data_IF_426234050031
#
_entry.id   IF_426234050031
#
_cell.length_a   1.000
_cell.length_b   1.000
_cell.length_c   1.000
_cell.angle_alpha   90.00
_cell.angle_beta   90.00
_cell.angle_gamma   90.00
#
_symmetry.space_group_name_H-M   'P 1'
#
loop_
_entity.id
_entity.type
_entity.pdbx_description
1 polymer ?
#
# COMPACT_ATOMS: atom_id res chain seq x y z
N UNK A 1 -14.90 34.38 -5.12
CA UNK A 1 -15.58 34.12 -6.14
C UNK A 1 -14.99 32.45 -6.37
N UNK A 2 -16.55 31.82 -6.84
CA UNK A 2 -16.74 30.52 -7.08
C UNK A 2 -15.85 30.45 -8.41
N UNK A 3 -14.74 29.37 -8.83
CA UNK A 3 -14.62 29.09 -9.93
C UNK A 3 -15.55 28.80 -11.05
N UNK A 4 -15.68 29.53 -11.99
CA UNK A 4 -16.15 28.83 -12.92
C UNK A 4 -15.85 27.88 -13.67
N UNK A 5 -15.08 27.46 -13.66
CA UNK A 5 -14.21 26.00 -14.09
C UNK A 5 -14.27 24.50 -13.13
N UNK A 6 -14.75 23.73 -13.69
CA UNK A 6 -14.68 22.63 -13.14
C UNK A 6 -13.10 22.07 -12.29
N UNK A 7 -13.96 20.97 -11.30
CA UNK A 7 -12.84 21.13 -10.03
C UNK A 7 -12.07 20.03 -11.23
N UNK A 8 -10.59 19.75 -11.13
CA UNK A 8 -9.90 18.59 -12.04
C UNK A 8 -8.68 18.38 -11.07
N UNK A 9 -8.75 16.67 -11.16
CA UNK A 9 -7.74 16.04 -10.36
C UNK A 9 -6.88 15.18 -11.49
N UNK A 10 -5.56 15.54 -11.42
CA UNK A 10 -4.87 14.65 -12.18
C UNK A 10 -4.46 13.32 -11.56
N UNK A 11 -4.39 12.21 -12.19
CA UNK A 11 -4.09 10.76 -11.61
C UNK A 11 -2.99 10.26 -12.43
N UNK A 12 -1.81 9.66 -11.76
CA UNK A 12 -0.55 8.83 -12.49
C UNK A 12 -0.75 7.93 -11.94
N UNK A 13 -0.86 6.52 -12.93
CA UNK A 13 -1.37 5.17 -12.86
C UNK A 13 -2.49 4.84 -12.96
N UNK A 14 -2.52 4.25 -14.18
CA UNK A 14 -4.15 4.07 -14.61
C UNK A 14 -4.27 2.48 -14.42
N UNK A 15 -3.89 2.19 -13.26
CA UNK A 15 -4.16 0.95 -12.82
C UNK A 15 -5.16 0.24 -12.32
N UNK A 16 -5.26 -1.16 -11.28
CA UNK A 16 -6.60 -1.39 -11.19
C UNK A 16 -7.13 -0.20 -9.42
N UNK A 17 -5.86 0.20 -8.93
CA UNK A 17 -5.78 0.97 -7.83
C UNK A 17 -6.08 2.03 -7.91
N UNK A 18 -5.38 2.43 -9.31
CA UNK A 18 -6.02 3.96 -9.49
C UNK A 18 -7.18 4.18 -10.36
N UNK A 19 -7.90 3.32 -11.35
CA UNK A 19 -9.14 3.45 -11.35
C UNK A 19 -10.50 2.93 -10.86
N UNK A 20 -10.09 2.01 -9.78
CA UNK A 20 -10.96 1.58 -9.11
C UNK A 20 -10.97 1.88 -7.88
N UNK A 21 -9.80 2.69 -7.06
CA UNK A 21 -10.16 3.44 -6.00
C UNK A 21 -9.94 4.74 -6.35
N UNK A 22 -8.42 5.05 -6.33
CA UNK A 22 -7.87 6.55 -6.18
C UNK A 22 -9.31 7.34 -7.06
N UNK A 23 -9.22 7.50 -7.87
CA UNK A 23 -10.00 8.01 -9.68
C UNK A 23 -11.70 7.69 -9.58
N UNK A 24 -12.00 6.81 -8.96
CA UNK A 24 -13.21 6.46 -8.41
C UNK A 24 -13.78 7.19 -7.66
N UNK A 25 -13.10 7.70 -6.22
CA UNK A 25 -13.46 8.29 -5.50
C UNK A 25 -13.37 10.52 -5.67
N UNK A 26 -12.13 10.60 -6.19
CA UNK A 26 -12.25 11.82 -7.79
C UNK A 26 -13.35 12.22 -8.06
N UNK A 27 -13.92 11.15 -9.03
CA UNK A 27 -15.30 11.10 -9.87
C UNK A 27 -16.45 11.06 -8.69
N UNK A 28 -16.52 10.49 -7.77
CA UNK A 28 -18.07 11.07 -6.75
C UNK A 28 -17.65 12.47 -6.11
N UNK A 29 -15.97 12.71 -5.63
CA UNK A 29 -16.55 14.17 -5.25
C UNK A 29 -16.35 15.35 -6.32
N UNK A 30 -16.44 15.00 -7.67
CA UNK A 30 -17.50 15.91 -8.77
C UNK A 30 -16.19 16.21 -9.40
N UNK A 31 -14.16 15.87 -9.35
CA UNK A 31 -13.73 16.40 -10.14
C UNK A 31 -13.83 15.40 -11.78
N UNK A 32 -13.66 16.21 -12.54
CA UNK A 32 -12.53 15.47 -14.08
C UNK A 32 -11.69 15.05 -13.39
N UNK A 33 -11.49 14.03 -14.09
CA UNK A 33 -10.31 12.85 -13.58
C UNK A 33 -9.10 12.68 -15.38
N UNK A 34 -7.90 13.38 -15.01
CA UNK A 34 -6.84 13.26 -16.23
C UNK A 34 -6.10 12.10 -15.77
N UNK A 35 -6.37 11.03 -16.21
CA UNK A 35 -5.26 10.39 -16.39
C UNK A 35 -4.22 10.16 -16.83
N UNK A 36 -3.05 9.94 -16.38
CA UNK A 36 -1.43 10.00 -16.68
C UNK A 36 -0.85 8.47 -16.82
N UNK A 37 -0.46 8.12 -18.09
CA UNK A 37 0.18 6.34 -17.66
C UNK A 37 0.64 6.89 -18.97
N UNK A 38 1.80 5.57 -18.89
CA UNK A 38 2.77 5.21 -20.31
C UNK A 38 2.43 4.10 -21.43
N UNK A 39 1.34 3.40 -20.49
CA UNK A 39 0.63 2.17 -21.24
C UNK A 39 -0.17 2.74 -22.46
N UNK A 40 -0.27 3.05 -23.76
CA UNK A 40 -0.64 3.36 -24.64
C UNK A 40 -1.91 2.64 -25.10
N UNK A 41 -1.88 1.17 -24.52
CA UNK A 41 -3.35 0.32 -25.18
C UNK A 41 -4.26 0.98 -24.11
N UNK A 42 -3.90 1.34 -22.41
CA UNK A 42 -4.20 1.24 -21.60
C UNK A 42 -5.12 2.83 -21.51
N UNK A 43 -4.22 3.95 -22.41
CA UNK A 43 -4.79 5.16 -22.19
C UNK A 43 -5.65 5.19 -23.97
N UNK A 44 -5.37 4.98 -24.83
CA UNK A 44 -6.31 4.49 -25.62
C UNK A 44 -7.62 3.33 -25.38
N UNK A 45 -8.09 3.08 -24.35
CA UNK A 45 -8.94 2.56 -23.95
C UNK A 45 -9.64 3.51 -23.25
N UNK A 46 -9.07 4.28 -22.63
CA UNK A 46 -9.90 5.13 -21.60
C UNK A 46 -10.35 6.21 -22.39
N UNK A 47 -9.39 7.11 -23.83
CA UNK A 47 -9.94 7.62 -24.21
C UNK A 47 -11.00 7.11 -25.41
N UNK A 48 -11.72 6.18 -25.66
CA UNK A 48 -12.39 5.59 -26.87
C UNK A 48 -13.54 5.12 -25.80
N UNK A 49 -13.84 4.66 -24.53
CA UNK A 49 -14.53 4.55 -23.74
C UNK A 49 -14.88 5.54 -23.01
N UNK A 50 -16.45 5.94 -22.83
CA UNK A 50 -17.00 7.07 -22.15
C UNK A 50 -16.99 6.44 -20.53
N UNK A 51 -17.05 5.74 -20.44
CA UNK A 51 -17.39 4.73 -18.82
C UNK A 51 -16.88 3.68 -18.61
N UNK A 52 -16.32 3.20 -17.49
CA UNK A 52 -16.00 1.72 -17.07
C UNK A 52 -16.99 1.81 -15.76
N UNK A 53 -16.66 0.07 -15.23
CA UNK A 53 -17.70 0.47 -14.26
C UNK A 53 -16.40 -0.35 -12.90
N UNK A 54 -16.60 0.32 -11.42
CA UNK A 54 -15.95 0.02 -10.35
C UNK A 54 -17.04 -1.22 -9.53
N UNK A 55 -17.12 -2.47 -9.65
CA UNK A 55 -17.64 -3.45 -9.03
C UNK A 55 -16.67 -3.68 -7.13
N UNK A 56 -17.64 -3.31 -6.72
CA UNK A 56 -17.47 -3.76 -5.33
C UNK A 56 -18.38 -5.16 -4.83
N UNK A 57 -17.43 -6.00 -4.04
CA UNK A 57 -17.63 -6.96 -3.33
C UNK A 57 -17.26 -7.03 -1.98
N UNK A 58 -18.41 -7.80 -1.37
CA UNK A 58 -18.51 -8.04 0.16
C UNK A 58 -19.23 -9.30 0.04
N UNK A 59 -19.05 -9.44 1.62
CA UNK A 59 -20.39 -10.68 2.16
C UNK A 59 -21.60 -10.50 1.88
N UNK A 60 -21.80 -8.81 2.06
CA UNK A 60 -23.26 -8.44 1.84
C UNK A 60 -23.93 -8.33 0.56
N UNK A 61 -22.69 -8.66 -0.07
CA UNK A 61 -23.37 -8.71 -1.58
C UNK A 61 -22.41 -7.44 -2.76
N UNK A 62 -22.79 -7.50 -3.56
CA UNK A 62 -21.70 -6.68 -4.67
C UNK A 62 -22.83 -5.37 -4.79
N UNK A 63 -22.11 -4.38 -5.29
CA UNK A 63 -22.24 -2.89 -5.78
C UNK A 63 -21.50 -2.46 -6.65
N UNK A 64 -22.03 -1.73 -7.97
CA UNK A 64 -21.63 -1.21 -8.42
C UNK A 64 -21.22 0.83 -8.92
N UNK A 65 -20.59 1.03 -9.45
CA UNK A 65 -20.29 2.47 -9.74
C UNK A 65 -19.76 2.78 -11.12
N UNK A 66 -20.68 3.53 -12.08
CA UNK A 66 -20.11 3.79 -13.29
C UNK A 66 -19.03 5.53 -13.13
N UNK A 67 -17.96 4.72 -13.86
CA UNK A 67 -17.13 6.12 -13.80
C UNK A 67 -17.14 6.71 -15.00
N UNK A 68 -17.30 7.90 -14.94
CA UNK A 68 -17.55 8.86 -16.43
C UNK A 68 -16.62 9.99 -16.44
N UNK A 69 -17.03 11.27 -16.78
CA UNK A 69 -16.53 12.29 -16.66
C UNK A 69 -14.44 12.21 -16.97
N UNK A 70 -13.78 11.34 -17.14
CA UNK A 70 -12.28 11.48 -17.70
C UNK A 70 -11.67 11.52 -19.00
N UNK A 71 -10.38 11.54 -18.65
CA UNK A 71 -9.70 11.09 -20.22
C UNK A 71 -8.26 10.71 -19.64
N UNK A 72 -7.65 10.67 -20.32
CA UNK A 72 -5.85 10.01 -20.38
C UNK A 72 -4.85 10.47 -21.25
N UNK A 73 -4.10 10.69 -21.06
CA UNK A 73 -2.65 11.19 -21.13
C UNK A 73 -1.84 10.47 -21.15
N UNK A 74 -1.15 9.93 -22.37
CA UNK A 74 0.34 9.58 -22.29
C UNK A 74 1.26 9.93 -21.82
N UNK A 75 1.78 9.63 -20.66
CA UNK A 75 2.61 10.96 -19.84
C UNK A 75 4.15 10.92 -20.62
N UNK A 76 3.89 10.01 -21.50
CA UNK A 76 5.80 9.93 -22.47
C UNK A 76 5.52 10.60 -23.43
N UNK A 77 4.41 10.45 -24.33
CA UNK A 77 4.23 11.67 -26.11
C UNK A 77 3.84 12.55 -25.60
N UNK A 78 3.06 12.87 -24.31
CA UNK A 78 2.20 13.82 -24.54
C UNK A 78 2.86 15.09 -23.48
N UNK A 79 3.64 15.04 -22.87
CA UNK A 79 4.14 15.28 -21.49
C UNK A 79 4.02 17.08 -21.25
N UNK A 80 3.88 17.87 -22.71
CA UNK A 80 3.75 19.68 -22.49
C UNK A 80 1.74 19.50 -22.12
N UNK A 81 1.19 18.53 -22.79
CA UNK A 81 -0.07 18.66 -22.51
C UNK A 81 0.00 18.15 -20.60
N UNK A 82 0.30 16.99 -20.62
CA UNK A 82 0.12 16.76 -18.91
C UNK A 82 0.55 17.88 -18.36
N UNK A 83 1.84 18.42 -18.28
CA UNK A 83 2.24 19.73 -17.86
C UNK A 83 1.13 20.91 -17.50
N UNK A 84 0.38 20.83 -18.70
CA UNK A 84 -1.01 22.38 -18.59
C UNK A 84 -1.74 21.71 -18.03
N UNK A 85 -2.01 20.57 -17.64
CA UNK A 85 -3.43 19.61 -16.96
C UNK A 85 -2.95 19.84 -15.13
N UNK A 86 -1.26 19.52 -15.36
CA UNK A 86 -1.18 19.81 -13.55
C UNK A 86 -1.13 21.28 -13.37
N UNK A 87 -0.79 22.21 -14.20
CA UNK A 87 -0.43 23.57 -13.34
C UNK A 87 -2.03 24.25 -13.45
N UNK A 88 -3.27 23.64 -14.02
CA UNK A 88 -4.42 24.26 -13.29
C UNK A 88 -5.14 23.27 -12.46
N UNK A 89 -4.78 21.72 -12.21
CA UNK A 89 -5.46 21.00 -11.29
C UNK A 89 -5.51 21.28 -10.25
N UNK A 90 -6.38 20.88 -9.29
CA UNK A 90 -6.74 20.89 -7.76
C UNK A 90 -5.64 20.29 -6.78
N UNK A 91 -5.59 18.99 -7.64
CA UNK A 91 -5.24 17.79 -7.29
C UNK A 91 -4.00 16.98 -7.86
N UNK A 92 -2.93 16.56 -7.70
CA UNK A 92 -2.35 15.43 -7.71
C UNK A 92 -2.01 14.38 -7.30
N UNK A 93 -2.33 13.19 -7.81
CA UNK A 93 -2.48 12.08 -7.09
C UNK A 93 -1.29 10.74 -7.70
N UNK A 94 -1.02 9.39 -7.50
CA UNK A 94 -0.37 8.68 -7.67
C UNK A 94 -0.88 7.44 -7.35
N UNK A 95 -0.96 6.30 -7.99
CA UNK A 95 -0.85 4.97 -7.08
C UNK A 95 0.17 4.54 -9.19
N UNK A 96 1.09 4.22 -8.50
CA UNK A 96 2.45 3.82 -9.75
C UNK A 96 3.42 2.84 -9.08
N UNK A 97 3.15 2.64 -7.87
CA UNK A 97 4.40 1.93 -7.17
C UNK A 97 5.74 2.57 -6.83
N UNK A 98 5.93 2.50 -5.45
CA UNK A 98 7.49 3.51 -5.06
C UNK A 98 8.10 3.85 -5.91
N UNK A 99 8.99 2.62 -6.99
CA UNK A 99 9.94 2.85 -7.52
C UNK A 99 9.96 3.83 -8.62
N UNK A 100 8.46 4.20 -8.90
CA UNK A 100 8.20 4.54 -10.27
C UNK A 100 8.17 6.04 -9.83
N UNK A 101 8.01 6.64 -8.74
CA UNK A 101 7.95 7.94 -8.40
C UNK A 101 8.61 8.97 -8.82
N UNK A 102 10.32 8.59 -9.19
CA UNK A 102 10.87 9.35 -9.67
C UNK A 102 10.90 9.48 -10.60
N UNK A 103 10.12 8.91 -12.03
CA UNK A 103 9.97 9.32 -12.98
C UNK A 103 8.65 10.02 -13.38
N UNK A 104 7.34 9.90 -12.56
CA UNK A 104 6.69 11.27 -12.96
C UNK A 104 6.67 12.40 -12.72
N UNK A 105 7.98 12.32 -11.10
CA UNK A 105 8.52 14.00 -10.71
C UNK A 105 8.52 14.85 -11.64
N UNK A 106 9.49 14.59 -13.09
CA UNK A 106 9.77 15.74 -13.80
C UNK A 106 8.69 16.36 -13.90
N UNK A 107 7.62 15.79 -14.23
CA UNK A 107 6.44 16.12 -15.02
C UNK A 107 5.57 17.17 -14.02
N UNK A 108 5.50 16.55 -13.04
CA UNK A 108 4.65 17.47 -11.57
C UNK A 108 5.95 18.32 -11.33
N UNK A 109 6.98 18.12 -11.14
CA UNK A 109 7.35 19.47 -11.12
C UNK A 109 7.25 20.66 -11.92
N UNK A 110 7.57 20.48 -13.06
CA UNK A 110 7.40 21.77 -14.52
C UNK A 110 5.95 21.92 -14.26
N UNK A 111 5.15 21.24 -14.07
CA UNK A 111 3.56 21.38 -13.97
C UNK A 111 3.61 22.38 -12.87
N UNK A 112 4.03 21.77 -11.79
CA UNK A 112 3.80 23.10 -10.60
C UNK A 112 4.90 24.22 -10.63
N UNK A 113 5.67 24.22 -12.01
CA UNK A 113 6.65 25.75 -12.01
C UNK A 113 5.54 26.37 -13.09
N UNK A 114 4.71 25.79 -13.69
CA UNK A 114 3.93 26.82 -14.46
C UNK A 114 2.43 27.00 -13.80
N UNK A 115 2.12 26.76 -12.71
CA UNK A 115 0.92 26.73 -12.34
C UNK A 115 1.07 28.76 -12.06
N UNK A 116 0.07 29.12 -12.17
CA UNK A 116 0.04 30.72 -11.44
C UNK A 116 -0.15 30.85 -9.89
N UNK A 117 -0.02 32.21 -9.01
CA UNK A 117 -0.03 31.97 -7.92
C UNK A 117 -0.92 32.31 -7.26
N UNK A 118 -1.90 32.82 -8.29
CA UNK A 118 -3.55 33.01 -7.32
C UNK A 118 -4.43 31.79 -7.32
N UNK A 119 -3.58 30.94 -8.17
CA UNK A 119 -4.57 29.80 -7.95
C UNK A 119 -4.30 29.16 -6.71
N UNK A 120 -4.87 28.29 -5.88
CA UNK A 120 -5.08 27.83 -4.62
C UNK A 120 -3.75 26.46 -4.77
N UNK A 121 -2.62 26.65 -4.07
CA UNK A 121 -1.53 25.30 -4.14
C UNK A 121 -2.14 23.80 -4.48
N UNK A 122 -1.77 23.30 -5.25
CA UNK A 122 -2.15 21.70 -5.84
C UNK A 122 -1.39 20.71 -5.16
N UNK A 123 -2.44 20.23 -4.31
CA UNK A 123 -2.81 19.56 -3.43
C UNK A 123 -1.96 17.80 -4.30
N UNK A 124 -0.78 17.84 -3.32
CA UNK A 124 -0.19 16.56 -4.12
C UNK A 124 -0.24 15.64 -2.75
N UNK A 125 -0.44 14.28 -3.39
CA UNK A 125 -1.07 12.88 -2.59
C UNK A 125 -0.66 11.62 -3.32
N UNK A 126 0.75 11.09 -2.90
CA UNK A 126 0.96 9.69 -3.39
C UNK A 126 0.10 8.79 -2.86
N UNK A 127 -1.08 7.94 -3.18
CA UNK A 127 -1.68 6.44 -2.90
C UNK A 127 -0.78 5.64 -2.82
N UNK A 128 0.50 5.36 -2.72
CA UNK A 128 1.21 4.01 -2.62
C UNK A 128 1.19 3.15 -1.35
N UNK A 129 1.32 1.98 -1.48
CA UNK A 129 1.45 0.74 -0.74
C UNK A 129 2.83 1.23 0.03
N UNK A 130 3.33 2.55 0.77
CA UNK A 130 4.85 2.93 1.13
C UNK A 130 4.45 4.05 1.92
N UNK A 131 5.46 4.09 3.52
CA UNK A 131 5.06 5.01 4.23
C UNK A 131 6.13 6.11 3.87
N UNK A 132 5.20 7.23 3.69
CA UNK A 132 6.07 8.44 3.66
C UNK A 132 6.13 8.66 1.67
N UNK A 133 5.27 8.21 1.22
CA UNK A 133 5.14 8.39 -0.66
C UNK A 133 5.23 9.18 -1.27
N UNK A 134 4.23 10.32 -0.31
CA UNK A 134 4.13 11.96 -0.85
C UNK A 134 5.47 12.46 -0.43
N UNK A 135 6.16 12.48 0.61
CA UNK A 135 7.48 12.63 0.99
C UNK A 135 8.69 12.28 -0.11
N UNK A 136 8.48 11.39 -0.28
CA UNK A 136 9.68 10.90 -1.11
C UNK A 136 9.59 11.28 -2.90
N UNK A 137 8.19 11.15 -3.10
CA UNK A 137 7.36 12.16 -4.41
C UNK A 137 8.21 13.32 -4.08
N UNK A 138 8.22 14.04 -3.44
CA UNK A 138 8.35 15.59 -3.03
C UNK A 138 9.80 15.92 -2.69
N UNK A 139 11.04 14.68 -2.11
CA UNK A 139 12.42 14.86 -2.26
C UNK A 139 12.74 14.65 -4.42
N UNK A 140 11.68 13.76 -5.09
CA UNK A 140 11.93 13.62 -6.29
C UNK A 140 11.96 15.25 -7.03
N UNK A 141 10.91 15.54 -6.68
CA UNK A 141 10.27 16.73 -7.27
C UNK A 141 11.47 18.22 -7.13
N UNK A 142 11.36 18.13 -5.71
CA UNK A 142 12.44 19.35 -5.28
C UNK A 142 13.99 19.38 -5.34
N UNK A 143 14.17 18.06 -6.09
CA UNK A 143 15.47 18.02 -6.76
C UNK A 143 16.79 18.44 -7.47
N UNK A 144 17.50 19.14 -7.97
CA UNK A 144 17.93 19.88 -8.42
C UNK A 144 17.76 20.32 -9.47
N UNK A 145 17.89 18.84 -10.87
CA UNK A 145 17.62 18.63 -11.63
C UNK A 145 16.15 18.62 -12.12
N UNK A 146 15.16 18.29 -11.56
CA UNK A 146 13.61 18.78 -11.71
C UNK A 146 13.14 20.33 -11.16
N UNK A 147 13.66 20.94 -10.30
CA UNK A 147 13.39 22.25 -9.54
C UNK A 147 14.71 22.93 -9.20
N UNK A 148 14.46 24.51 -10.36
CA UNK A 148 15.55 25.38 -9.80
C UNK A 148 15.21 25.77 -8.65
N UNK A 149 16.24 26.12 -8.08
CA UNK A 149 16.53 26.52 -6.34
C UNK A 149 15.78 28.11 -6.19
N UNK A 150 15.39 28.76 -7.02
CA UNK A 150 14.45 30.05 -6.97
C UNK A 150 13.08 29.51 -7.22
N UNK A 151 13.44 28.81 -7.13
CA UNK A 151 11.68 27.89 -7.32
C UNK A 151 11.25 27.04 -5.78
N UNK A 152 12.07 26.50 -5.56
CA UNK A 152 11.93 26.04 -4.00
C UNK A 152 11.83 27.04 -3.12
N UNK A 153 11.84 28.60 -3.11
CA UNK A 153 12.09 29.82 -2.03
C UNK A 153 10.28 29.80 -2.42
N UNK A 154 9.55 29.84 -3.28
CA UNK A 154 8.19 30.06 -3.57
C UNK A 154 6.95 28.65 -3.58
N UNK A 155 7.66 27.57 -3.36
CA UNK A 155 7.28 26.12 -3.73
C UNK A 155 5.88 25.95 -2.83
N UNK A 156 5.70 26.23 -1.63
CA UNK A 156 4.41 26.51 -1.08
C UNK A 156 3.65 27.11 -1.28
N UNK A 157 3.97 28.36 -2.17
CA UNK A 157 2.87 29.10 -3.22
C UNK A 157 2.22 28.22 -3.93
N UNK A 158 2.79 26.91 -4.27
CA UNK A 158 2.15 26.15 -5.98
C UNK A 158 1.68 25.00 -5.25
N UNK A 159 2.31 24.71 -4.43
CA UNK A 159 2.25 23.24 -4.47
C UNK A 159 2.08 22.72 -2.72
N UNK A 160 1.38 21.37 -2.29
CA UNK A 160 1.16 21.64 -1.00
C UNK A 160 1.23 19.23 -1.05
N UNK A 161 1.94 19.09 -0.27
CA UNK A 161 2.46 17.45 -0.01
C UNK A 161 1.84 16.88 1.16
N UNK A 162 0.96 15.70 0.83
CA UNK A 162 0.39 15.33 2.00
C UNK A 162 0.93 13.51 1.99
N UNK A 163 1.21 13.25 2.76
CA UNK A 163 1.18 12.04 2.69
C UNK A 163 -0.27 10.83 3.53
N UNK A 164 -0.16 10.11 2.80
CA UNK A 164 -1.34 8.86 2.66
C UNK A 164 -1.59 7.89 3.49
N UNK A 165 -2.50 7.03 4.22
CA UNK A 165 -2.13 5.30 4.35
C UNK A 165 -3.86 5.18 3.72
N UNK A 166 -3.44 3.89 2.56
CA UNK A 166 -4.59 3.99 1.61
C UNK A 166 -4.47 2.23 2.34
N UNK A 167 -5.96 2.07 2.10
CA UNK A 167 -6.16 0.25 2.12
C UNK A 167 -7.32 -0.04 1.09
N UNK A 168 -7.44 -0.82 0.43
CA UNK A 168 -8.09 -1.56 -0.28
C UNK A 168 -7.67 -3.01 -1.11
N UNK A 169 -8.30 -3.66 -0.53
CA UNK A 169 -7.81 -5.48 -0.99
C UNK A 169 -8.28 -5.18 -2.54
N UNK A 170 -7.50 -5.26 -4.12
CA UNK A 170 -7.94 -6.08 -5.05
C UNK A 170 -7.00 -6.93 -5.61
N UNK A 171 -8.26 -8.07 -5.65
CA UNK A 171 -7.44 -9.27 -6.46
C UNK A 171 -7.42 -9.41 -7.60
N UNK A 172 -6.71 -10.58 -8.00
CA UNK A 172 -6.55 -10.33 -9.46
C UNK A 172 -7.75 -10.17 -10.39
N UNK A 173 -7.67 -9.44 -11.54
CA UNK A 173 -8.83 -9.26 -12.37
C UNK A 173 -8.66 -10.11 -13.29
N UNK A 174 -10.21 -10.63 -14.06
CA UNK A 174 -10.54 -11.02 -14.89
C UNK A 174 -9.73 -10.32 -16.33
N UNK A 175 -8.54 -10.77 -17.04
CA UNK A 175 -8.09 -10.31 -18.14
C UNK A 175 -8.60 -9.77 -19.30
N UNK A 176 -10.03 -10.33 -19.12
CA UNK A 176 -10.88 -9.97 -20.20
C UNK A 176 -12.34 -8.83 -19.64
N UNK A 177 -11.87 -8.24 -18.52
CA UNK A 177 -12.51 -7.14 -17.98
C UNK A 177 -12.33 -6.01 -18.42
N UNK A 178 -11.39 -5.66 -19.41
CA UNK A 178 -11.03 -4.22 -20.02
C UNK A 178 -10.90 -3.29 -18.75
N UNK A 179 -11.56 -2.39 -19.30
CA UNK A 179 -11.42 -0.74 -17.91
C UNK A 179 -11.94 -1.27 -17.04
N UNK A 180 -13.13 -1.98 -16.64
CA UNK A 180 -13.81 -2.28 -15.33
C UNK A 180 -13.03 -3.30 -14.49
N UNK A 181 -12.90 -2.62 -13.00
CA UNK A 181 -12.30 -2.83 -12.22
C UNK A 181 -13.45 -3.87 -10.81
N UNK A 182 -13.02 -5.14 -10.03
CA UNK A 182 -13.48 -5.87 -9.30
C UNK A 182 -12.89 -5.53 -7.76
N UNK A 183 -12.90 -5.11 -6.76
CA UNK A 183 -12.62 -4.98 -6.19
C UNK A 183 -13.19 -5.35 -4.74
N UNK A 184 -12.76 -4.80 -3.18
CA UNK A 184 -13.50 -5.03 -2.07
C UNK A 184 -14.17 -3.69 -1.44
N UNK A 185 -15.82 -3.91 -1.03
CA UNK A 185 -15.99 -2.72 -0.63
C UNK A 185 -15.15 -2.11 0.30
N UNK A 186 -14.88 -2.43 1.37
CA UNK A 186 -14.35 -1.78 2.60
C UNK A 186 -12.99 -1.07 1.96
N UNK A 187 -12.98 0.17 2.11
CA UNK A 187 -11.69 0.93 2.15
C UNK A 187 -11.32 1.50 3.29
N UNK A 188 -9.97 1.99 3.01
CA UNK A 188 -10.18 3.42 4.05
C UNK A 188 -8.58 4.69 3.06
N UNK A 189 -8.90 5.78 3.22
CA UNK A 189 -8.14 6.57 2.49
C UNK A 189 -8.12 7.93 3.69
N UNK A 190 -6.73 7.68 4.34
CA UNK A 190 -6.38 8.86 5.10
C UNK A 190 -5.36 9.45 5.04
N UNK A 191 -5.73 11.18 4.88
CA UNK A 191 -4.45 11.85 4.24
C UNK A 191 -4.36 12.42 5.24
N UNK A 192 -2.34 13.33 5.39
CA UNK A 192 -2.11 14.07 6.71
C UNK A 192 -3.14 15.69 6.18
N UNK A 193 -3.35 16.35 7.31
CA UNK A 193 -3.93 18.02 7.04
C UNK A 193 -3.31 18.58 7.03
N UNK A 194 -2.21 18.47 7.75
CA UNK A 194 -1.25 19.53 8.12
C UNK A 194 -0.44 20.13 7.69
N UNK A 195 -0.39 19.89 5.78
CA UNK A 195 0.36 20.68 5.11
C UNK A 195 -0.56 21.39 4.59
N UNK A 196 -2.05 21.47 4.85
CA UNK A 196 -2.90 22.32 4.74
C UNK A 196 -3.14 23.51 5.98
N UNK A 197 -2.52 23.88 6.70
CA UNK A 197 -2.78 23.98 8.01
C UNK A 197 -3.26 26.00 7.47
N UNK A 198 -2.98 26.25 6.89
CA UNK A 198 -3.76 27.73 6.16
C UNK A 198 -4.72 28.10 5.28
N UNK A 199 -5.26 26.59 4.95
CA UNK A 199 -6.56 26.51 4.18
C UNK A 199 -7.30 25.20 3.97
N UNK A 200 -8.24 25.25 4.00
CA UNK A 200 -9.18 24.23 4.13
C UNK A 200 -8.54 23.30 2.96
N UNK A 201 -8.20 21.87 3.29
CA UNK A 201 -7.94 20.71 2.62
C UNK A 201 -9.05 20.28 1.31
N UNK A 202 -8.21 20.06 0.40
CA UNK A 202 -9.33 19.64 -1.14
C UNK A 202 -10.29 18.92 -1.02
N UNK A 203 -11.71 19.09 -0.90
CA UNK A 203 -12.80 18.11 -0.54
C UNK A 203 -12.97 16.91 -1.14
N UNK A 204 -12.24 15.77 -0.95
CA UNK A 204 -12.54 14.45 -1.67
C UNK A 204 -13.61 13.77 -0.48
N UNK A 205 -14.73 13.08 -1.11
CA UNK A 205 -16.06 12.31 -0.54
C UNK A 205 -14.97 10.93 -0.53
N UNK A 206 -15.43 10.78 1.06
CA UNK A 206 -14.32 9.63 1.59
C UNK A 206 -13.01 9.13 1.51
N UNK A 207 -12.56 10.69 2.17
CA UNK A 207 -11.13 10.80 2.58
C UNK A 207 -10.76 11.24 3.69
N UNK A 208 -10.71 10.69 5.16
CA UNK A 208 -10.36 10.98 6.31
C UNK A 208 -9.37 11.86 6.32
N UNK A 209 -9.68 13.38 6.92
CA UNK A 209 -8.25 14.03 6.92
C UNK A 209 -7.84 13.73 8.71
N UNK A 210 -6.37 13.85 8.81
CA UNK A 210 -5.71 13.35 10.21
C UNK A 210 -4.55 14.91 10.65
N UNK A 211 -4.33 15.06 11.93
CA UNK A 211 -3.18 15.50 12.17
C UNK A 211 -1.92 14.70 12.08
N UNK A 212 -2.31 13.38 12.56
CA UNK A 212 -1.04 12.05 12.52
C UNK A 212 -1.60 11.35 12.02
N UNK A 213 -0.87 10.65 10.94
CA UNK A 213 -1.11 10.15 9.67
C UNK A 213 -0.89 8.36 10.94
N UNK A 214 0.54 8.61 11.62
CA UNK A 214 1.65 7.39 12.00
C UNK A 214 0.11 6.09 12.83
N UNK A 215 -0.48 6.27 13.17
CA UNK A 215 -1.70 5.27 14.30
C UNK A 215 -2.12 4.59 12.97
N UNK A 216 -2.65 5.53 11.70
CA UNK A 216 -3.16 4.33 10.88
C UNK A 216 -2.29 3.62 10.02
N UNK A 217 -1.04 4.20 9.68
CA UNK A 217 -0.31 3.10 8.59
C UNK A 217 0.31 2.03 9.89
N UNK A 218 0.57 2.62 11.12
CA UNK A 218 0.71 1.65 11.67
C UNK A 218 -0.49 0.30 12.08
N UNK A 219 -1.66 0.27 12.53
CA UNK A 219 -2.70 -0.10 12.44
C UNK A 219 -2.97 -0.90 11.35
N UNK A 220 -2.66 -0.08 9.87
CA UNK A 220 -3.06 -0.94 9.57
C UNK A 220 -1.72 -2.05 8.54
N UNK A 221 -0.90 -1.96 8.77
CA UNK A 221 0.42 -2.88 8.92
C UNK A 221 0.16 -3.88 9.60
N UNK A 222 0.07 -3.81 10.91
CA UNK A 222 0.06 -4.09 11.82
C UNK A 222 -1.17 -5.73 12.30
N UNK A 223 -2.25 -4.76 11.34
CA UNK A 223 -3.46 -5.86 11.38
C UNK A 223 -3.83 -6.36 10.87
N UNK A 224 -3.67 -5.36 9.11
CA UNK A 224 -4.42 -5.87 7.83
C UNK A 224 -3.19 -6.55 6.95
N UNK A 225 -2.00 -6.01 6.98
CA UNK A 225 -0.85 -6.76 6.31
C UNK A 225 -0.21 -7.91 7.05
N UNK A 226 -0.02 -7.79 8.65
CA UNK A 226 0.18 -9.13 9.49
C UNK A 226 -0.87 -10.07 9.60
N UNK A 227 -1.94 -9.94 9.62
CA UNK A 227 -3.30 -11.11 9.47
C UNK A 227 -3.27 -11.38 8.08
N UNK A 228 -3.00 -10.86 6.86
CA UNK A 228 -3.45 -11.76 5.57
C UNK A 228 -1.71 -12.56 5.66
N UNK A 229 -0.91 -12.05 5.61
CA UNK A 229 0.83 -12.39 5.63
C UNK A 229 0.62 -13.72 5.98
N UNK A 230 -0.08 -13.88 7.89
CA UNK A 230 0.12 -14.89 8.23
C UNK A 230 -1.06 -15.81 7.27
N UNK A 231 -2.16 -15.62 7.10
CA UNK A 231 -3.31 -16.45 6.49
C UNK A 231 -2.67 -17.31 5.44
N UNK A 232 -2.07 -16.44 4.55
CA UNK A 232 -1.07 -16.88 3.32
C UNK A 232 0.05 -17.77 4.03
N UNK A 233 1.02 -17.32 4.12
CA UNK A 233 2.41 -17.90 4.93
C UNK A 233 1.88 -20.07 5.54
N UNK A 234 1.02 -19.78 6.77
CA UNK A 234 0.71 -20.39 7.26
C UNK A 234 -0.55 -21.63 6.03
N UNK A 235 -0.90 -21.00 5.47
CA UNK A 235 -1.87 -21.55 4.04
C UNK A 235 -0.92 -22.02 3.24
N UNK A 236 0.11 -21.54 3.00
CA UNK A 236 0.98 -21.92 1.98
C UNK A 236 1.37 -23.28 2.46
N UNK A 237 2.19 -23.40 3.52
CA UNK A 237 2.80 -24.66 4.43
C UNK A 237 1.84 -25.69 4.19
N UNK A 238 0.56 -25.58 4.10
CA UNK A 238 -0.58 -26.02 4.84
C UNK A 238 -1.37 -26.54 3.38
N UNK A 239 -0.50 -26.14 2.20
CA UNK A 239 -0.72 -26.44 1.01
C UNK A 239 -2.72 -26.07 0.41
N UNK A 240 -2.99 -24.87 1.14
CA UNK A 240 -3.80 -24.46 1.14
C UNK A 240 -3.70 -23.23 -0.40
N UNK A 241 -5.19 -23.33 -1.10
CA UNK A 241 -4.91 -22.43 -2.80
C UNK A 241 -5.24 -21.11 -2.27
N UNK A 242 -6.20 -20.58 -1.25
CA UNK A 242 -6.50 -18.75 -1.01
C UNK A 242 -6.67 -18.92 0.01
N UNK A 243 -6.36 -17.74 0.32
CA UNK A 243 -6.60 -17.09 1.40
C UNK A 243 -7.36 -17.44 2.42
N UNK A 244 -8.83 -17.41 1.78
CA UNK A 244 -10.40 -18.24 1.67
C UNK A 244 -10.23 -19.09 2.31
N UNK A 245 -9.56 -20.07 1.22
CA UNK A 245 -9.48 -21.48 2.18
C UNK A 245 -8.50 -21.86 3.60
N UNK A 246 -7.20 -20.53 3.51
CA UNK A 246 -6.81 -21.18 4.66
C UNK A 246 -7.47 -21.03 6.13
N UNK A 247 -8.25 -19.71 5.88
CA UNK A 247 -9.28 -19.40 6.92
C UNK A 247 -10.27 -20.32 6.94
N UNK A 248 -10.73 -20.97 6.01
CA UNK A 248 -11.82 -22.08 6.56
C UNK A 248 -10.72 -23.31 7.54
N UNK A 249 -9.89 -22.94 7.54
CA UNK A 249 -9.17 -23.86 8.59
C UNK A 249 -8.99 -23.77 9.81
N UNK A 250 -9.47 -23.96 11.15
CA UNK A 250 -9.57 -23.73 12.31
C UNK A 250 -8.28 -23.09 12.94
N UNK A 251 -7.15 -24.02 12.63
CA UNK A 251 -5.94 -24.19 13.28
C UNK A 251 -5.11 -22.45 12.55
N UNK A 252 -5.09 -22.41 11.71
CA UNK A 252 -4.91 -20.99 10.49
C UNK A 252 -5.54 -19.96 11.37
N UNK A 253 -6.79 -20.02 11.41
CA UNK A 253 -7.85 -19.03 12.03
C UNK A 253 -7.23 -18.30 13.30
N UNK A 254 -7.12 -19.66 13.93
CA UNK A 254 -6.19 -19.60 15.43
C UNK A 254 -4.97 -19.01 15.77
N UNK A 255 -4.02 -19.25 14.84
CA UNK A 255 -2.79 -18.55 14.61
C UNK A 255 -2.70 -17.00 14.34
N UNK A 256 -3.85 -16.73 13.46
CA UNK A 256 -3.83 -15.83 12.71
C UNK A 256 -4.22 -14.74 13.59
N UNK A 257 -5.40 -15.24 14.51
CA UNK A 257 -6.06 -14.47 15.44
C UNK A 257 -5.08 -14.39 16.67
N UNK A 258 -4.52 -15.06 16.82
CA UNK A 258 -3.03 -15.17 17.97
C UNK A 258 -2.18 -14.18 17.91
N UNK A 259 -1.57 -14.11 16.27
CA UNK A 259 -0.40 -13.43 15.98
C UNK A 259 -1.18 -11.53 15.89
N UNK A 260 -2.85 -11.44 15.74
CA UNK A 260 -3.43 -9.91 15.70
C UNK A 260 -3.51 -9.47 17.65
N UNK A 261 -3.56 -10.41 18.24
CA UNK A 261 -3.68 -10.31 19.70
C UNK A 261 -2.50 -9.39 19.72
N UNK A 262 -1.27 -10.07 19.62
CA UNK A 262 0.11 -9.20 20.02
C UNK A 262 0.26 -8.26 19.51
N UNK A 263 -0.29 -7.86 18.13
CA UNK A 263 -0.01 -6.47 17.39
C UNK A 263 -1.42 -5.67 18.12
N UNK A 264 -2.53 -5.89 18.52
CA UNK A 264 -3.51 -5.17 18.63
C UNK A 264 -2.99 -5.02 20.03
N UNK A 265 -2.18 -5.36 20.88
CA UNK A 265 -1.92 -5.46 22.21
C UNK A 265 -0.99 -4.11 22.07
N UNK A 266 0.19 -4.26 20.79
CA UNK A 266 0.84 -2.85 20.39
C UNK A 266 0.51 -1.73 20.08
N UNK A 267 -0.48 -1.72 19.37
CA UNK A 267 -1.26 -0.77 18.46
C UNK A 267 -2.51 0.15 19.75
N UNK A 268 -2.93 -0.59 20.60
CA UNK A 268 -3.28 0.30 21.50
C UNK A 268 -2.22 1.02 22.98
N UNK A 269 -1.69 0.78 23.01
CA UNK A 269 -0.71 0.95 24.11
C UNK A 269 0.01 2.13 23.33
N UNK A 270 0.71 1.84 22.06
CA UNK A 270 1.29 2.80 21.30
C UNK A 270 0.58 4.22 21.19
N UNK A 271 -0.30 3.49 20.66
CA UNK A 271 -1.07 5.04 19.82
C UNK A 271 -2.52 5.49 20.41
N UNK A 272 -3.09 4.88 21.41
CA UNK A 272 -3.69 5.16 22.85
C UNK A 272 -4.84 5.01 22.33
N UNK A 273 -5.28 3.85 21.25
CA UNK A 273 -6.54 3.63 20.67
C UNK A 273 -7.73 2.36 21.16
N UNK A 274 -8.53 2.88 21.81
CA UNK A 274 -9.17 1.86 22.55
C UNK A 274 -9.15 0.38 22.38
N UNK A 275 -8.93 -0.44 23.41
CA UNK A 275 -8.87 -1.66 23.34
C UNK A 275 -9.72 -2.47 22.26
N UNK A 276 -11.33 -2.46 22.98
CA UNK A 276 -12.42 -2.32 22.24
C UNK A 276 -12.68 -1.83 20.62
N UNK A 277 -12.23 -0.55 20.19
CA UNK A 277 -11.94 0.26 19.02
C UNK A 277 -11.29 -0.96 18.15
N UNK A 278 -9.59 -1.62 18.82
CA UNK A 278 -8.78 -2.13 18.33
C UNK A 278 -9.43 -3.64 18.13
N UNK A 279 -10.09 -3.95 18.68
CA UNK A 279 -10.50 -5.39 18.38
C UNK A 279 -11.56 -5.39 17.68
N UNK A 280 -12.59 -4.61 17.38
CA UNK A 280 -13.40 -4.30 16.45
C UNK A 280 -13.32 -4.04 14.86
N UNK A 281 -11.54 -3.59 15.10
CA UNK A 281 -11.08 -3.65 13.79
C UNK A 281 -10.40 -4.93 13.33
N UNK A 282 -9.79 -5.25 14.23
CA UNK A 282 -9.00 -6.88 14.43
C UNK A 282 -10.62 -8.02 13.43
N UNK A 283 -11.81 -7.87 14.30
CA UNK A 283 -12.66 -8.83 13.86
C UNK A 283 -13.17 -8.18 12.26
N UNK A 284 -13.22 -7.35 12.27
CA UNK A 284 -13.03 -6.59 10.81
C UNK A 284 -12.23 -6.73 9.91
N UNK A 285 -11.25 -6.89 9.94
CA UNK A 285 -10.11 -7.42 9.47
C UNK A 285 -10.31 -9.03 8.76
N UNK A 286 -9.98 -9.69 9.80
CA UNK A 286 -10.34 -11.42 9.90
C UNK A 286 -11.65 -11.66 8.70
N UNK A 287 -12.54 -11.07 9.16
CA UNK A 287 -14.00 -11.23 8.15
C UNK A 287 -13.40 -10.66 6.44
N UNK A 288 -13.13 -9.50 6.35
CA UNK A 288 -12.44 -8.91 5.60
C UNK A 288 -11.36 -10.04 4.50
N UNK A 289 -10.46 -10.49 4.87
CA UNK A 289 -9.83 -11.51 4.30
C UNK A 289 -10.48 -12.68 4.46
N UNK A 290 -11.21 -13.27 4.69
CA UNK A 290 -12.44 -14.33 4.76
C UNK A 290 -13.72 -14.10 4.10
N UNK A 291 -12.98 -13.15 2.54
CA UNK A 291 -14.23 -13.00 2.10
C UNK A 291 -14.43 -13.84 0.43
N UNK A 292 -15.34 -14.88 0.36
CA UNK A 292 -15.00 -15.79 -0.65
C UNK A 292 -14.99 -15.28 -1.91
N UNK A 293 -15.39 -13.75 -2.17
CA UNK A 293 -15.65 -13.09 -3.18
C UNK A 293 -14.32 -12.95 -3.88
N UNK A 294 -12.96 -12.86 -2.72
CA UNK A 294 -11.84 -11.90 -3.07
C UNK A 294 -10.78 -13.64 -3.70
N UNK A 295 -11.02 -14.54 -3.88
CA UNK A 295 -10.22 -15.84 -4.05
C UNK A 295 -8.85 -15.76 -4.51
N UNK A 296 -8.11 -14.83 -3.07
CA UNK A 296 -6.56 -14.24 -3.32
C UNK A 296 -5.75 -15.43 -3.15
N UNK A 297 -4.67 -16.05 -3.65
CA UNK A 297 -3.69 -16.95 -4.35
C UNK A 297 -3.00 -16.41 -2.59
N UNK A 298 -2.68 -17.66 -2.09
CA UNK A 298 -1.67 -17.14 -1.37
C UNK A 298 -0.12 -17.65 -1.39
N UNK A 299 0.14 -17.75 -2.65
CA UNK A 299 1.27 -17.30 -3.15
C UNK A 299 1.77 -16.35 -3.57
N UNK A 300 0.28 -15.65 -4.51
CA UNK A 300 0.58 -14.15 -4.42
C UNK A 300 0.41 -12.97 -3.38
N UNK A 301 -0.38 -13.70 -2.20
CA UNK A 301 -0.40 -12.94 -1.24
C UNK A 301 0.84 -13.09 -0.19
N UNK A 302 1.95 -14.29 -0.51
CA UNK A 302 3.11 -14.39 0.14
C UNK A 302 4.24 -13.76 -0.67
N UNK A 303 3.95 -13.51 -1.89
CA UNK A 303 4.95 -12.89 -2.64
C UNK A 303 5.81 -11.63 -1.78
N UNK A 304 7.38 -11.65 -2.11
CA UNK A 304 8.44 -10.85 -1.88
C UNK A 304 8.70 -11.19 -0.35
N UNK A 305 8.88 -12.05 0.09
CA UNK A 305 9.32 -12.37 1.50
C UNK A 305 10.13 -11.84 2.35
N UNK A 306 11.79 -11.14 1.53
CA UNK A 306 12.71 -10.77 1.80
C UNK A 306 12.01 -9.04 2.95
N UNK A 307 11.13 -8.51 1.71
CA UNK A 307 10.77 -7.29 2.16
C UNK A 307 9.92 -7.21 3.66
N UNK A 308 9.31 -8.45 3.34
CA UNK A 308 7.86 -8.41 4.40
C UNK A 308 9.01 -9.51 5.73
N UNK A 309 9.45 -9.86 5.70
CA UNK A 309 10.30 -10.13 6.81
C UNK A 309 10.94 -9.26 7.48
N UNK A 310 11.46 -8.12 6.64
CA UNK A 310 12.41 -6.94 7.28
C UNK A 310 12.24 -6.10 8.47
N UNK A 311 13.48 -5.57 9.48
CA UNK A 311 13.12 -5.18 10.51
C UNK A 311 11.44 -3.89 10.74
N UNK A 312 11.46 -3.30 9.38
CA UNK A 312 10.03 -1.94 9.41
C UNK A 312 9.19 -2.71 9.10
N UNK A 313 8.77 -4.15 8.73
CA UNK A 313 7.10 -4.65 8.30
C UNK A 313 6.82 -4.96 9.64
N UNK A 314 5.57 -5.82 9.09
CA UNK A 314 4.70 -6.60 9.44
C UNK A 314 4.67 -7.59 10.34
N UNK A 315 5.78 -8.48 10.36
CA UNK A 315 6.06 -9.44 11.59
C UNK A 315 7.16 -8.94 12.37
N UNK A 316 8.89 -8.68 11.64
CA UNK A 316 10.17 -8.30 12.82
C UNK A 316 9.42 -7.16 13.14
N UNK A 317 8.67 -5.97 12.75
CA UNK A 317 8.72 -4.64 13.05
C UNK A 317 7.84 -4.76 14.57
N UNK A 318 6.82 -5.29 14.80
CA UNK A 318 6.53 -5.26 15.97
C UNK A 318 6.53 -6.72 16.66
N UNK A 319 7.07 -7.33 16.47
CA UNK A 319 7.67 -8.55 17.43
C UNK A 319 8.92 -7.65 17.99
N UNK A 320 9.96 -7.04 17.70
CA UNK A 320 10.95 -6.11 18.22
C UNK A 320 10.72 -5.07 19.20
N UNK A 321 9.26 -4.75 18.97
CA UNK A 321 8.58 -3.51 19.57
C UNK A 321 8.14 -4.37 21.06
N UNK A 322 7.66 -5.47 20.55
CA UNK A 322 7.28 -6.24 22.16
C UNK A 322 8.16 -6.69 22.77
N UNK A 323 9.47 -7.19 22.08
CA UNK A 323 10.27 -7.88 22.82
C UNK A 323 11.26 -7.18 23.50
N UNK A 324 11.63 -5.64 22.89
CA UNK A 324 11.75 -4.62 23.81
C UNK A 324 10.99 -3.91 25.02
N UNK A 325 9.91 -4.61 24.96
CA UNK A 325 8.57 -4.25 26.12
C UNK A 325 8.99 -5.49 27.16
N UNK A 326 9.57 -6.53 26.69
CA UNK A 326 9.56 -7.84 27.76
C UNK A 326 8.12 -8.55 27.69
N UNK A 327 7.64 -8.45 25.99
CA UNK A 327 5.80 -8.94 25.37
C UNK A 327 6.36 -10.27 24.96
N UNK A 328 4.95 -10.98 25.13
CA UNK A 328 4.97 -12.29 23.68
C UNK A 328 4.82 -11.72 22.84
N UNK A 329 5.79 -12.38 21.84
CA UNK A 329 5.39 -11.86 20.17
C UNK A 329 5.81 -13.17 19.76
N UNK A 330 5.64 -14.30 20.05
CA UNK A 330 5.87 -15.76 20.01
C UNK A 330 4.80 -15.89 18.42
N UNK A 331 3.67 -15.84 18.43
CA UNK A 331 2.79 -16.16 17.89
C UNK A 331 3.34 -15.20 16.20
N UNK A 332 4.10 -13.97 16.18
CA UNK A 332 4.15 -13.55 15.16
C UNK A 332 5.32 -13.99 15.29
N UNK A 333 6.61 -14.55 16.03
CA UNK A 333 7.65 -15.27 15.41
C UNK A 333 7.23 -17.15 14.64
N UNK A 334 6.17 -17.36 15.00
CA UNK A 334 5.43 -18.72 14.41
C UNK A 334 5.16 -18.40 13.23
N UNK A 335 4.72 -16.97 13.02
CA UNK A 335 4.18 -16.49 11.26
C UNK A 335 5.55 -16.09 10.38
N UNK A 336 6.63 -15.51 11.18
CA UNK A 336 7.56 -15.43 10.69
C UNK A 336 8.54 -16.48 10.06
N UNK A 337 8.37 -17.66 10.59
CA UNK A 337 8.98 -18.94 10.60
C UNK A 337 8.28 -19.60 9.22
N UNK A 338 7.21 -19.54 8.87
CA UNK A 338 6.58 -19.83 7.79
C UNK A 338 6.77 -19.22 6.57
N UNK A 339 6.96 -17.73 6.79
CA UNK A 339 7.46 -16.77 5.89
C UNK A 339 8.43 -17.08 5.37
N UNK A 340 9.79 -17.76 6.22
CA UNK A 340 11.07 -18.42 5.99
C UNK A 340 10.72 -19.73 5.36
N UNK A 341 10.29 -20.31 5.45
CA UNK A 341 9.98 -21.61 4.76
C UNK A 341 9.19 -21.29 3.13
N UNK A 342 8.51 -20.02 3.26
CA UNK A 342 8.57 -19.50 1.74
C UNK A 342 9.46 -19.33 0.41
N UNK A 343 10.18 -20.19 0.14
CA UNK A 343 11.23 -20.11 -0.63
C UNK A 343 10.87 -21.21 -2.16
N UNK A 344 11.82 -20.45 -3.01
CA UNK A 344 11.74 -21.53 -4.51
C UNK A 344 10.47 -21.36 -5.26
N UNK A 345 9.32 -20.43 -4.68
CA UNK A 345 7.71 -20.32 -5.59
C UNK A 345 8.14 -19.21 -6.96
N UNK A 346 7.11 -20.33 -7.80
CA UNK A 346 7.29 -19.32 -9.32
C UNK A 346 6.91 -18.07 -9.27
N UNK A 347 7.53 -17.68 -10.39
CA UNK A 347 7.44 -16.00 -10.72
C UNK A 347 7.71 -15.12 -9.16
N UNK A 348 8.22 -15.60 -8.05
CA UNK A 348 8.94 -14.69 -7.26
C UNK A 348 10.68 -14.23 -6.49
N UNK A 349 11.15 -13.77 -7.35
CA UNK A 349 12.58 -13.47 -7.24
C UNK A 349 12.77 -13.38 -6.04
N UNK A 350 12.48 -12.82 -5.21
CA UNK A 350 12.64 -12.28 -3.50
C UNK A 350 12.14 -14.30 -2.90
N UNK A 351 12.04 -14.82 -3.68
CA UNK A 351 11.87 -16.47 -2.29
C UNK A 351 12.69 -17.35 -2.96
N UNK A 352 13.42 -17.27 -4.38
CA UNK A 352 14.27 -17.86 -4.90
C UNK A 352 15.56 -17.06 -4.30
N UNK A 353 15.69 -15.67 -3.90
CA UNK A 353 16.72 -14.87 -3.52
C UNK A 353 16.32 -15.54 -1.50
N UNK A 354 15.48 -16.04 -1.10
CA UNK A 354 15.74 -15.92 0.37
C UNK A 354 16.14 -17.72 0.79
N UNK A 355 15.83 -18.59 -0.40
CA UNK A 355 16.61 -19.28 -0.52
C UNK A 355 17.91 -19.29 -0.51
N UNK A 356 18.21 -18.94 -1.36
CA UNK A 356 19.87 -18.79 -1.68
C UNK A 356 20.65 -18.66 -0.30
N UNK A 357 20.37 -16.83 0.10
CA UNK A 357 20.34 -16.53 1.73
C UNK A 357 20.18 -17.36 2.39
N UNK A 358 19.22 -18.20 2.68
CA UNK A 358 18.78 -19.72 3.77
C UNK A 358 19.79 -20.68 3.33
N UNK A 359 20.35 -21.23 2.38
CA UNK A 359 21.41 -22.11 2.42
C UNK A 359 22.64 -21.82 2.57
N UNK A 360 23.36 -20.20 2.43
CA UNK A 360 24.76 -19.99 1.86
C UNK A 360 25.03 -19.29 3.28
N UNK A 361 24.02 -19.36 4.51
CA UNK A 361 24.73 -18.13 5.64
C UNK A 361 24.18 -19.07 6.97
N UNK A 362 25.00 -18.84 7.72
CA UNK A 362 24.78 -19.21 9.12
C UNK A 362 23.44 -18.23 9.63
N UNK A 363 22.59 -18.94 10.84
CA UNK A 363 21.60 -18.17 11.03
C UNK A 363 21.39 -16.80 11.63
N UNK A 364 22.36 -16.53 12.05
CA UNK A 364 22.68 -14.84 12.71
C UNK A 364 22.93 -14.21 11.54
N UNK A 365 23.81 -14.59 10.09
CA UNK A 365 23.79 -14.12 9.15
C UNK A 365 22.69 -13.60 8.44
N UNK A 366 22.14 -14.94 8.30
CA UNK A 366 20.46 -14.37 7.71
C UNK A 366 19.55 -13.52 8.07
N UNK A 367 19.33 -13.52 9.97
CA UNK A 367 18.94 -12.68 10.40
C UNK A 367 19.25 -11.34 10.42
N UNK A 368 20.81 -10.73 10.68
CA UNK A 368 21.21 -9.68 9.62
C UNK A 368 20.79 -9.09 8.34
N UNK A 369 20.70 -9.89 7.31
CA UNK A 369 20.85 -9.48 6.00
C UNK A 369 19.12 -9.69 5.83
N UNK A 370 18.88 -10.77 6.00
CA UNK A 370 17.09 -10.30 5.87
C UNK A 370 15.90 -9.58 6.94
N UNK A 371 16.13 -9.77 7.90
CA UNK A 371 15.83 -8.64 8.86
C UNK A 371 15.98 -7.57 9.04
N UNK A 372 17.74 -7.70 9.28
CA UNK A 372 17.93 -6.14 9.18
C UNK A 372 18.17 -5.73 10.96
N UNK A 373 18.07 -7.06 11.64
CA UNK A 373 18.43 -6.92 13.20
C UNK A 373 19.78 -7.17 13.25
N UNK A 374 19.98 -5.90 14.53
CA UNK A 374 20.80 -6.35 15.29
C UNK A 374 21.10 -7.11 16.38
N UNK A 375 22.65 -7.41 16.62
CA UNK A 375 23.31 -8.65 18.04
C UNK A 375 22.65 -8.19 19.13
N UNK A 376 22.32 -6.67 18.80
CA UNK A 376 22.19 -6.11 20.92
C UNK A 376 20.37 -6.39 20.71
N UNK A 377 19.64 -6.34 19.62
CA UNK A 377 18.31 -6.26 19.93
C UNK A 377 17.82 -7.41 20.67
N UNK A 378 16.78 -7.32 21.60
CA UNK A 378 16.12 -8.75 22.38
C UNK A 378 15.40 -9.36 21.40
N UNK A 379 14.72 -9.11 20.63
CA UNK A 379 13.97 -10.02 19.47
C UNK A 379 15.41 -11.24 18.38
N UNK A 380 16.38 -10.45 18.80
CA UNK A 380 17.59 -11.07 17.34
C UNK A 380 17.97 -12.50 17.83
N UNK A 381 17.85 -13.05 19.14
CA UNK A 381 18.57 -14.51 18.95
C UNK A 381 16.90 -15.29 19.27
N UNK A 382 15.40 -14.81 19.55
CA UNK A 382 14.49 -15.44 18.70
C UNK A 382 14.45 -15.83 17.53
N UNK A 383 14.94 -14.87 16.66
CA UNK A 383 14.49 -14.99 15.03
C UNK A 383 15.48 -15.97 14.53
N UNK A 384 16.71 -15.77 15.30
CA UNK A 384 17.78 -17.00 15.08
C UNK A 384 17.27 -18.66 15.22
N UNK A 385 16.83 -18.59 16.64
CA UNK A 385 16.42 -20.12 16.76
C UNK A 385 14.87 -20.00 15.38
N UNK A 386 14.33 -19.24 15.42
CA UNK A 386 13.68 -19.31 13.91
C UNK A 386 14.33 -19.80 12.42
N UNK A 387 15.24 -19.06 12.67
CA UNK A 387 15.93 -19.77 11.00
C UNK A 387 16.85 -20.86 11.17
N UNK A 388 17.16 -21.50 12.05
CA UNK A 388 18.16 -22.58 12.76
C UNK A 388 16.81 -23.55 12.65
N UNK A 389 15.90 -23.84 12.96
CA UNK A 389 14.76 -24.54 12.72
C UNK A 389 14.61 -24.60 11.25
N UNK A 390 14.35 -23.71 10.49
CA UNK A 390 14.32 -24.13 9.24
C UNK A 390 15.13 -24.14 8.31
N UNK A 391 16.36 -23.80 8.81
CA UNK A 391 17.46 -24.71 8.26
C UNK A 391 17.51 -26.05 8.27
N UNK A 392 17.46 -26.66 9.48
CA UNK A 392 17.70 -27.58 9.65
C UNK A 392 16.73 -28.69 9.33
N UNK A 393 15.34 -28.35 8.84
CA UNK A 393 14.17 -29.43 8.24
C UNK A 393 14.68 -29.30 7.09
N UNK A 394 15.09 -28.65 6.43
CA UNK A 394 16.01 -28.32 4.68
C UNK A 394 16.90 -29.49 4.52
N UNK A 395 18.07 -29.93 5.58
CA UNK A 395 18.76 -30.42 5.89
C UNK A 395 18.34 -31.95 5.56
N UNK A 396 17.38 -32.28 6.40
CA UNK A 396 16.72 -33.64 6.45
C UNK A 396 15.74 -34.01 5.15
N UNK A 397 15.43 -33.19 4.31
CA UNK A 397 14.54 -33.24 3.12
C UNK A 397 15.95 -33.62 2.07
N UNK A 398 17.00 -33.38 2.21
CA UNK A 398 18.06 -33.60 0.99
C UNK A 398 18.65 -34.81 0.80
N UNK A 399 18.52 -35.71 2.38
CA UNK A 399 19.35 -36.95 2.23
C UNK A 399 17.96 -38.11 1.94
#
# INVERSE_FOLDING_TARGET
MARNCPKKAVHFGAGNIGRGFVACFLHNSGYEVVFADVNEATVSKLNTQKSYRVIEVGADGTSESIITNYRAINSRTHEADLVREIATADLVTCSVGPHILKFIAPAIAKGIDARPTELTPVAVIACENAIGATDTLAEFIKAPENTRPERLADLDKRARFANSAIDRIVPAQDPDAGLDVRLEKFYEWVVESTPFADHSPPHIEGVRWVENLQPFIERKLYTVNTGHATAAYHGYVRRKSTVYDALQDREIQEEVRKALSHTAELITQKHGIPAEEQQAYVDKIVRRISNPHLEDAVERVGRAPLRKLSRKERFIGPAAELAEQGKDCSALMDAAEMAFRFQNVEGDDESFKLAEIMEKNEPEEVVKQVCGLQPHEKLFPQVVDVVRRVQSESDAHSD
#
